data_IF_030135565945
#
_entry.id   IF_030135565945
#
_cell.length_a   1.000
_cell.length_b   1.000
_cell.length_c   1.000
_cell.angle_alpha   90.00
_cell.angle_beta   90.00
_cell.angle_gamma   90.00
#
_symmetry.space_group_name_H-M   'P 1'
#
loop_
_entity.id
_entity.type
_entity.pdbx_description
1 polymer ?
#
# COMPACT_ATOMS: atom_id res chain seq x y z
N UNK A 1 -5.84 -3.40 -11.41
CA UNK A 1 -5.10 -1.88 -11.80
C UNK A 1 -4.04 -1.82 -10.60
N UNK A 2 -3.28 -0.95 -10.96
CA UNK A 2 -2.00 -0.91 -10.43
C UNK A 2 -2.04 1.08 -9.83
N UNK A 3 -2.06 1.65 -9.06
CA UNK A 3 -2.01 2.45 -8.12
C UNK A 3 -0.81 3.46 -7.25
N UNK A 4 -0.09 4.24 -7.74
CA UNK A 4 1.11 4.70 -6.68
C UNK A 4 0.76 6.02 -6.33
N UNK A 5 0.26 6.06 -5.06
CA UNK A 5 0.07 7.72 -4.36
C UNK A 5 1.44 7.86 -3.68
N UNK A 6 2.34 9.00 -4.51
CA UNK A 6 3.33 9.23 -3.73
C UNK A 6 3.27 11.18 -2.82
N UNK A 7 3.43 11.06 -1.90
CA UNK A 7 3.40 12.07 -1.22
C UNK A 7 4.42 12.51 -0.38
N UNK A 8 4.84 14.06 0.00
CA UNK A 8 5.81 14.54 0.88
C UNK A 8 5.26 15.60 2.29
N UNK A 9 5.87 15.15 3.37
CA UNK A 9 5.51 15.69 4.75
C UNK A 9 4.17 15.13 5.09
N UNK A 10 4.20 13.88 5.04
CA UNK A 10 3.25 12.79 5.88
C UNK A 10 3.59 12.38 6.88
N UNK A 11 4.65 12.52 7.64
CA UNK A 11 5.47 11.99 9.05
C UNK A 11 4.29 12.14 10.23
N UNK A 12 3.59 13.51 9.96
CA UNK A 12 3.49 14.35 11.56
C UNK A 12 1.84 13.55 12.01
N UNK A 13 0.97 13.57 10.28
CA UNK A 13 -0.21 13.37 10.28
C UNK A 13 -0.32 11.54 10.10
N UNK A 14 0.45 10.94 10.35
CA UNK A 14 0.16 9.48 9.83
C UNK A 14 1.07 8.31 11.07
N UNK A 15 2.26 9.69 12.24
CA UNK A 15 2.76 8.69 13.17
C UNK A 15 2.09 8.02 14.10
N UNK A 16 1.80 6.66 14.25
CA UNK A 16 1.76 5.93 15.31
C UNK A 16 0.05 5.23 14.46
N UNK A 17 0.02 5.92 12.90
CA UNK A 17 -0.90 5.47 12.31
C UNK A 17 -1.23 4.22 11.53
N UNK A 18 0.72 3.73 11.08
CA UNK A 18 1.05 2.62 10.02
C UNK A 18 1.12 1.39 10.95
N UNK A 19 0.03 0.94 12.00
CA UNK A 19 -0.24 -0.15 12.57
C UNK A 19 -1.30 -0.63 11.89
N UNK A 20 -1.79 -2.13 12.27
CA UNK A 20 -2.71 -3.02 11.59
C UNK A 20 -4.29 -3.09 12.58
N UNK A 21 -4.42 -2.19 13.54
CA UNK A 21 -5.54 -1.81 14.37
C UNK A 21 -6.47 -1.70 13.45
N UNK A 22 -7.68 -2.16 13.39
CA UNK A 22 -8.68 -1.81 12.54
C UNK A 22 -9.14 -2.47 11.40
N UNK A 23 -7.69 -2.67 10.81
CA UNK A 23 -7.30 -2.88 9.35
C UNK A 23 -8.64 -4.38 8.92
N UNK A 24 -9.18 -4.04 7.73
CA UNK A 24 -10.02 -5.29 7.64
C UNK A 24 -9.37 -6.17 6.41
N UNK A 25 -8.75 -7.04 6.84
CA UNK A 25 -7.84 -8.56 6.03
C UNK A 25 -7.03 -8.90 6.61
N UNK A 26 -5.78 -9.14 5.82
CA UNK A 26 -4.41 -9.71 6.41
C UNK A 26 -3.44 -8.23 6.64
N UNK A 27 -2.93 -8.21 7.21
CA UNK A 27 -2.61 -6.82 7.70
C UNK A 27 -0.88 -7.19 8.01
N UNK A 28 -0.21 -6.68 8.22
CA UNK A 28 1.68 -6.73 7.95
C UNK A 28 1.89 -5.74 8.31
N UNK A 29 3.10 -4.96 9.71
CA UNK A 29 3.12 -3.81 9.80
C UNK A 29 4.83 -3.77 10.37
N UNK A 30 5.64 -4.00 9.84
CA UNK A 30 7.13 -3.66 9.95
C UNK A 30 8.26 -2.57 9.80
N UNK A 31 9.29 -2.01 10.81
CA UNK A 31 9.41 -1.14 10.86
C UNK A 31 11.11 -1.67 10.35
N UNK A 32 11.45 -1.03 8.67
CA UNK A 32 12.71 -1.09 7.96
C UNK A 32 14.35 -0.99 9.35
N UNK A 33 15.68 -1.52 9.03
CA UNK A 33 16.51 -0.62 9.71
C UNK A 33 16.76 1.01 9.94
N UNK A 34 16.11 1.57 8.53
CA UNK A 34 16.06 3.18 8.20
C UNK A 34 15.14 3.67 9.23
N UNK A 35 14.48 2.94 10.33
CA UNK A 35 13.12 3.86 10.35
C UNK A 35 12.08 3.80 9.31
N UNK A 36 11.57 3.29 8.47
CA UNK A 36 10.75 3.24 7.40
C UNK A 36 9.89 2.01 7.93
N UNK A 37 8.62 2.72 7.79
CA UNK A 37 7.58 1.62 8.68
C UNK A 37 6.62 0.94 7.03
N UNK A 38 7.09 0.13 7.08
CA UNK A 38 6.44 -0.77 5.99
C UNK A 38 4.79 -1.38 6.64
N UNK A 39 3.57 -1.17 5.64
CA UNK A 39 2.28 -1.51 6.38
C UNK A 39 1.77 -2.22 5.06
N UNK A 40 1.36 -3.43 5.00
CA UNK A 40 1.11 -4.51 3.72
C UNK A 40 -0.31 -5.21 4.37
N UNK A 41 -1.33 -4.46 3.14
CA UNK A 41 -2.68 -4.90 3.32
C UNK A 41 -2.82 -6.28 2.43
N UNK A 42 -3.54 -7.22 2.43
CA UNK A 42 -4.33 -8.05 1.59
C UNK A 42 -5.72 -7.71 1.71
N UNK A 43 -6.90 -7.51 1.31
CA UNK A 43 -8.19 -7.43 1.81
C UNK A 43 -9.42 -7.38 0.90
N UNK A 44 -10.46 -7.32 1.08
CA UNK A 44 -11.36 -6.82 0.41
C UNK A 44 -11.73 -5.19 0.32
N UNK A 45 -11.81 -4.60 -0.89
CA UNK A 45 -12.60 -3.56 -1.35
C UNK A 45 -12.96 -2.88 -0.25
N UNK A 46 -12.43 -1.65 -0.16
CA UNK A 46 -13.29 -0.34 0.96
C UNK A 46 -14.58 -0.35 0.25
N UNK A 47 -14.27 -0.24 -1.24
CA UNK A 47 -15.29 0.55 -1.78
C UNK A 47 -16.48 -0.48 -2.21
N UNK A 48 -16.36 -1.84 -1.18
CA UNK A 48 -17.67 -2.81 -1.61
C UNK A 48 -17.24 -3.81 -3.31
N UNK A 49 -17.71 -4.53 -3.20
CA UNK A 49 -18.02 -5.76 -4.24
C UNK A 49 -17.07 -6.86 -4.18
N UNK A 50 -16.62 -7.64 -5.09
CA UNK A 50 -15.84 -8.61 -4.77
C UNK A 50 -14.63 -8.83 -4.68
N UNK A 51 -13.90 -7.02 -4.97
CA UNK A 51 -12.58 -7.33 -5.42
C UNK A 51 -11.92 -7.59 -4.12
N UNK A 52 -10.37 -7.66 -4.74
CA UNK A 52 -9.09 -8.17 -3.44
C UNK A 52 -8.53 -6.74 -4.11
N UNK A 53 -7.77 -6.18 -2.50
CA UNK A 53 -6.33 -4.80 -3.08
C UNK A 53 -6.01 -5.30 -2.18
N UNK A 54 -4.45 -5.27 -2.72
CA UNK A 54 -3.26 -5.69 -2.20
C UNK A 54 -2.59 -4.34 -2.31
N UNK A 55 -1.92 -4.26 -0.99
CA UNK A 55 -1.61 -2.46 -1.17
C UNK A 55 -0.22 -2.81 0.07
N UNK A 56 0.59 -1.92 -0.48
CA UNK A 56 1.93 -1.39 0.53
C UNK A 56 1.82 -0.20 0.62
N UNK A 57 1.85 0.28 1.85
CA UNK A 57 2.10 1.55 2.12
C UNK A 57 3.19 1.54 2.96
N UNK A 58 4.24 3.10 2.41
CA UNK A 58 5.84 2.90 3.10
C UNK A 58 5.63 4.57 3.50
N UNK A 59 6.17 4.61 4.64
CA UNK A 59 6.31 5.98 5.64
C UNK A 59 7.83 6.15 6.39
N UNK A 60 8.47 7.19 5.36
CA UNK A 60 9.89 7.26 5.84
C UNK A 60 9.78 8.35 7.07
N UNK A 61 10.81 8.44 7.87
CA UNK A 61 11.03 9.15 8.84
C UNK A 61 11.11 10.77 8.67
N UNK A 62 11.30 11.19 7.42
CA UNK A 62 11.28 12.42 7.05
C UNK A 62 10.00 12.88 6.25
N UNK A 63 8.90 12.00 6.40
CA UNK A 63 7.70 12.34 6.01
C UNK A 63 7.00 11.98 4.62
N UNK A 64 8.21 11.66 3.65
CA UNK A 64 7.90 10.67 2.21
C UNK A 64 7.19 9.60 2.59
N UNK A 65 6.12 9.57 1.74
CA UNK A 65 4.92 8.22 1.80
C UNK A 65 5.23 8.28 0.45
N UNK A 66 4.92 6.79 0.45
CA UNK A 66 4.52 6.01 -0.86
C UNK A 66 3.54 4.45 -0.72
N UNK A 67 2.52 4.98 -1.27
CA UNK A 67 1.24 4.08 -1.38
C UNK A 67 0.95 3.31 -2.88
N UNK A 68 1.25 2.09 -2.88
CA UNK A 68 1.21 1.47 -3.83
C UNK A 68 0.16 -0.21 -4.07
N UNK A 69 -0.82 0.23 -4.48
CA UNK A 69 -2.14 -1.08 -4.49
C UNK A 69 -2.24 -1.65 -5.93
N UNK A 70 -2.42 -2.83 -5.85
CA UNK A 70 -3.04 -3.77 -7.09
C UNK A 70 -4.19 -4.48 -6.82
N UNK A 71 -5.34 -3.99 -7.96
CA UNK A 71 -6.73 -4.46 -7.68
C UNK A 71 -6.75 -5.46 -8.22
N UNK A 72 -7.50 -6.84 -8.14
CA UNK A 72 -7.93 -7.93 -8.97
C UNK A 72 -9.21 -7.55 -10.18
N UNK A 73 -9.86 -6.04 -10.02
CA UNK A 73 -10.20 -5.59 -10.95
C UNK A 73 -9.93 -4.33 -12.07
N UNK A 74 -11.31 -4.27 -12.74
CA UNK A 74 -10.71 -2.86 -13.37
C UNK A 74 -11.12 -1.79 -12.34
N UNK A 75 -12.29 -1.62 -11.96
CA UNK A 75 -12.26 -1.09 -10.72
C UNK A 75 -12.91 -1.38 -9.60
N UNK A 76 -12.16 -0.94 -8.17
CA UNK A 76 -12.87 -1.36 -6.92
C UNK A 76 -13.94 -2.25 -6.37
N UNK A 77 -14.71 -1.25 -6.62
CA UNK A 77 -16.38 -1.80 -7.20
C UNK A 77 -17.23 -2.72 -7.72
N UNK A 78 -16.35 -2.98 -8.64
CA UNK A 78 -16.85 -4.01 -9.71
C UNK A 78 -16.33 -5.56 -9.74
N UNK A 79 -17.04 -6.13 -10.51
CA UNK A 79 -16.47 -8.02 -10.55
C UNK A 79 -15.16 -8.11 -11.01
N UNK A 80 -14.50 -8.99 -9.84
CA UNK A 80 -13.20 -9.82 -10.49
C UNK A 80 -12.94 -9.67 -11.42
N UNK A 81 -12.15 -8.95 -12.62
CA UNK A 81 -11.62 -9.35 -14.20
C UNK A 81 -10.22 -10.34 -14.17
N UNK A 82 -9.47 -10.47 -13.44
CA UNK A 82 -8.38 -11.05 -12.91
C UNK A 82 -8.30 -12.12 -12.12
N UNK A 83 -8.23 -13.09 -11.85
CA UNK A 83 -8.60 -13.90 -10.46
C UNK A 83 -7.02 -13.93 -9.51
N UNK A 84 -6.02 -13.60 -9.94
CA UNK A 84 -5.21 -13.43 -9.81
C UNK A 84 -4.42 -11.88 -9.65
N UNK A 85 -4.02 -11.15 -8.69
CA UNK A 85 -3.32 -9.31 -9.44
C UNK A 85 -2.20 -9.56 -10.10
N UNK A 86 -1.74 -8.91 -11.15
CA UNK A 86 -0.69 -9.00 -12.15
C UNK A 86 0.68 -8.81 -11.23
N UNK A 87 0.67 -8.30 -10.24
CA UNK A 87 2.12 -8.42 -9.15
C UNK A 87 1.75 -8.87 -7.87
N UNK A 88 2.64 -9.31 -7.69
CA UNK A 88 2.91 -9.87 -6.09
C UNK A 88 2.90 -8.78 -5.06
N UNK A 89 2.61 -9.09 -3.81
CA UNK A 89 3.05 -8.40 -3.14
C UNK A 89 5.15 -7.71 -2.79
N UNK A 90 5.58 -8.72 -2.71
CA UNK A 90 6.96 -8.33 -2.64
C UNK A 90 7.36 -7.22 -3.83
N UNK A 91 6.58 -7.10 -5.45
CA UNK A 91 7.02 -6.29 -6.07
C UNK A 91 6.73 -5.12 -5.88
N UNK A 92 5.59 -5.08 -4.66
CA UNK A 92 4.62 -3.70 -5.00
C UNK A 92 5.61 -3.12 -3.85
N UNK A 93 5.86 -3.90 -2.80
CA UNK A 93 6.97 -2.89 -1.81
C UNK A 93 8.48 -2.67 -2.76
N UNK A 94 8.60 -3.37 -3.41
CA UNK A 94 10.23 -3.12 -4.40
C UNK A 94 9.84 -1.69 -5.29
N UNK A 95 8.36 -1.52 -5.71
CA UNK A 95 8.02 -0.13 -6.03
C UNK A 95 7.84 0.89 -4.52
N UNK A 96 6.98 0.54 -3.88
CA UNK A 96 6.96 1.37 -2.59
C UNK A 96 8.17 2.12 -1.89
N UNK A 97 9.46 0.99 -2.21
CA UNK A 97 11.03 1.63 -1.78
C UNK A 97 11.53 2.24 -2.45
N UNK A 98 11.05 2.31 -3.99
CA UNK A 98 11.64 3.00 -5.02
C UNK A 98 12.14 4.56 -4.17
N UNK A 99 13.49 5.16 -4.61
CA UNK A 99 13.79 6.50 -4.08
C UNK A 99 13.60 6.76 -5.23
N UNK A 100 13.66 6.67 -6.43
CA UNK A 100 13.29 7.36 -7.53
C UNK A 100 11.98 9.07 -7.59
N UNK A 101 11.06 8.30 -6.95
CA UNK A 101 10.22 9.01 -6.22
C UNK A 101 10.45 10.27 -6.57
N UNK A 102 11.73 10.19 -5.43
CA UNK A 102 12.09 11.85 -4.61
C UNK A 102 12.97 12.64 -5.16
N UNK A 103 13.55 11.74 -5.94
CA UNK A 103 15.12 12.43 -7.23
C UNK A 103 14.53 12.89 -8.18
N UNK A 104 14.54 14.56 -7.97
CA UNK A 104 14.35 15.25 -8.69
C UNK A 104 15.51 16.59 -8.65
#
# INVERSE_FOLDING_TARGET
MLEVDVRRHAAASLAGHMGCAGVSGDCESTPLADGTMVKKVEGPSEKGGPATVWQVDTLRPDGRRVVVREINSYAESTPVTRPRPALAMDLLLTIALDGRFFTG
#
